data_IF_318286292021
#
_entry.id   IF_318286292021
#
_cell.length_a   1.000
_cell.length_b   1.000
_cell.length_c   1.000
_cell.angle_alpha   90.00
_cell.angle_beta   90.00
_cell.angle_gamma   90.00
#
_symmetry.space_group_name_H-M   'P 1'
#
loop_
_entity.id
_entity.type
_entity.pdbx_description
1 polymer ?
#
# COMPACT_ATOMS: atom_id res chain seq x y z
N UNK A 1 0.68 8.08 31.37
CA UNK A 1 0.32 9.76 30.56
C UNK A 1 0.80 9.62 29.08
N UNK A 2 0.59 9.97 28.16
CA UNK A 2 0.64 9.42 26.86
C UNK A 2 1.44 10.81 26.31
N UNK A 3 2.89 11.12 25.99
CA UNK A 3 3.50 12.11 25.87
C UNK A 3 2.36 12.94 24.83
N UNK A 4 2.02 14.35 25.13
CA UNK A 4 1.58 15.42 23.98
C UNK A 4 2.78 15.97 22.42
N UNK A 5 3.38 14.93 22.82
CA UNK A 5 4.66 14.89 21.32
C UNK A 5 4.66 13.34 20.87
N UNK A 6 4.21 12.21 21.39
CA UNK A 6 3.66 11.36 20.91
C UNK A 6 2.37 11.18 19.79
N UNK A 7 1.30 11.77 20.54
CA UNK A 7 0.35 12.01 19.93
C UNK A 7 0.36 13.24 18.63
N UNK A 8 0.86 14.06 18.73
CA UNK A 8 1.71 15.00 17.73
C UNK A 8 2.17 14.39 16.64
N UNK A 9 2.79 13.52 16.56
CA UNK A 9 3.87 12.70 15.57
C UNK A 9 2.45 11.88 14.76
N UNK A 10 1.55 10.96 15.83
CA UNK A 10 0.78 9.79 15.41
C UNK A 10 -0.52 10.71 14.49
N UNK A 11 -0.82 12.14 14.66
CA UNK A 11 -1.92 12.44 14.01
C UNK A 11 -0.60 13.25 12.54
N UNK A 12 -0.03 13.60 12.84
CA UNK A 12 0.94 13.92 11.56
C UNK A 12 1.36 13.20 10.81
N UNK A 13 1.51 11.66 11.19
CA UNK A 13 1.93 10.57 10.15
C UNK A 13 0.42 9.89 9.67
N UNK A 14 -0.90 9.63 10.14
CA UNK A 14 -2.06 9.59 10.16
C UNK A 14 -2.81 10.90 9.15
N UNK A 15 -2.59 11.78 9.25
CA UNK A 15 -2.99 13.23 8.05
C UNK A 15 -2.13 12.88 7.02
N UNK A 16 -1.29 12.66 7.19
CA UNK A 16 0.16 12.38 5.79
C UNK A 16 0.00 11.07 4.91
N UNK A 17 -0.69 9.97 5.87
CA UNK A 17 -0.81 8.84 4.98
C UNK A 17 -2.51 8.97 4.13
N UNK A 18 -3.39 9.56 5.06
CA UNK A 18 -4.71 9.92 4.33
C UNK A 18 -4.53 10.95 2.97
N UNK A 19 -3.46 11.81 3.30
CA UNK A 19 -3.48 13.30 1.94
C UNK A 19 -2.63 12.34 0.97
N UNK A 20 -1.73 11.83 1.35
CA UNK A 20 -1.26 10.96 0.06
C UNK A 20 -2.10 9.78 -1.02
N UNK A 21 -3.08 9.47 0.32
CA UNK A 21 -3.87 8.25 -0.70
C UNK A 21 -5.39 9.36 -0.77
N UNK A 22 -5.58 10.37 -0.56
CA UNK A 22 -6.69 11.73 -1.28
C UNK A 22 -5.79 11.91 -2.50
N UNK A 23 -4.49 12.16 -2.72
CA UNK A 23 -3.83 12.67 -3.86
C UNK A 23 -3.97 11.50 -5.25
N UNK A 24 -3.99 10.12 -4.93
CA UNK A 24 -4.51 9.02 -5.84
C UNK A 24 -5.70 9.50 -6.57
N UNK A 25 -6.79 9.94 -5.84
CA UNK A 25 -7.83 10.00 -6.20
C UNK A 25 -8.24 11.53 -6.44
N UNK A 26 -6.98 12.35 -6.42
CA UNK A 26 -8.03 13.71 -7.13
C UNK A 26 -7.19 14.27 -8.22
N UNK A 27 -5.80 12.93 -8.86
CA UNK A 27 -5.75 13.07 -10.23
C UNK A 27 -6.79 12.93 -11.26
N UNK A 28 -7.33 14.12 -11.74
CA UNK A 28 -7.74 14.26 -12.70
C UNK A 28 -7.73 12.93 -14.10
N UNK A 29 -8.78 12.13 -14.14
CA UNK A 29 -8.37 11.62 -15.49
C UNK A 29 -7.73 12.49 -16.84
N UNK A 30 -7.40 13.88 -16.98
CA UNK A 30 -7.81 14.61 -17.22
C UNK A 30 -6.56 15.77 -17.40
N UNK A 31 -5.60 15.33 -16.41
CA UNK A 31 -4.58 16.40 -16.48
C UNK A 31 -3.26 16.15 -18.13
N UNK A 32 -3.87 17.10 -18.93
CA UNK A 32 -3.13 17.60 -20.30
C UNK A 32 -1.43 18.26 -19.29
N UNK A 33 -0.73 17.11 -18.64
CA UNK A 33 0.26 17.76 -18.45
C UNK A 33 1.75 17.19 -19.40
N UNK A 34 1.97 18.13 -19.51
CA UNK A 34 3.10 18.26 -20.36
C UNK A 34 4.62 17.37 -19.96
N UNK A 35 4.60 16.51 -18.63
CA UNK A 35 5.50 16.14 -18.32
C UNK A 35 5.30 14.61 -18.46
N UNK A 36 5.60 14.17 -19.46
CA UNK A 36 5.69 12.44 -20.28
C UNK A 36 7.25 12.25 -19.99
N UNK A 37 7.40 11.42 -19.22
CA UNK A 37 8.54 10.22 -18.86
C UNK A 37 8.75 9.73 -20.60
N UNK A 38 9.97 10.02 -20.52
CA UNK A 38 10.61 9.11 -22.01
C UNK A 38 10.89 7.80 -21.74
N UNK A 39 10.00 7.04 -21.84
CA UNK A 39 10.21 5.53 -21.63
C UNK A 39 10.82 5.38 -23.06
N UNK A 40 12.07 5.06 -22.97
CA UNK A 40 12.40 4.44 -24.48
C UNK A 40 12.45 3.00 -24.74
N UNK A 41 12.40 1.47 -23.97
CA UNK A 41 12.43 0.52 -23.59
C UNK A 41 11.43 0.35 -22.51
N UNK A 42 10.08 0.27 -23.19
CA UNK A 42 9.04 -0.21 -22.13
C UNK A 42 8.87 -1.96 -21.61
N UNK A 43 9.47 -2.70 -22.55
CA UNK A 43 9.61 -3.87 -21.83
C UNK A 43 10.61 -3.27 -20.37
N UNK A 44 11.44 -3.18 -20.24
CA UNK A 44 12.72 -3.37 -19.51
C UNK A 44 12.67 -2.11 -18.03
N UNK A 45 11.73 -1.31 -18.71
CA UNK A 45 11.13 0.16 -17.61
C UNK A 45 10.00 -0.95 -16.64
N UNK A 46 8.99 -1.43 -17.20
CA UNK A 46 7.92 -1.97 -16.63
C UNK A 46 8.79 -3.67 -15.68
N UNK A 47 9.98 -4.05 -16.22
CA UNK A 47 10.52 -4.94 -15.22
C UNK A 47 11.04 -4.79 -14.06
N UNK A 48 12.03 -3.39 -14.65
CA UNK A 48 12.28 -2.24 -13.04
C UNK A 48 11.44 -2.12 -12.46
N UNK A 49 9.89 -1.53 -12.56
CA UNK A 49 9.21 -1.66 -11.80
C UNK A 49 8.27 -3.06 -11.13
N UNK A 50 8.40 -4.21 -11.99
CA UNK A 50 7.83 -5.59 -11.40
C UNK A 50 9.35 -6.06 -10.16
N UNK A 51 10.65 -5.25 -10.39
CA UNK A 51 11.72 -5.74 -9.28
C UNK A 51 11.32 -5.10 -7.71
N UNK A 52 10.82 -3.45 -8.65
CA UNK A 52 10.56 -3.05 -7.26
C UNK A 52 9.64 -3.08 -6.50
N UNK A 53 8.61 -3.84 -7.09
CA UNK A 53 6.93 -4.37 -6.61
C UNK A 53 6.83 -5.36 -6.05
N UNK A 54 7.88 -6.04 -6.24
CA UNK A 54 8.47 -6.98 -5.83
C UNK A 54 8.77 -7.18 -4.24
N UNK A 55 9.82 -6.29 -4.46
CA UNK A 55 10.72 -6.03 -2.77
C UNK A 55 9.34 -5.03 -1.88
N UNK A 56 8.52 -4.43 -2.59
CA UNK A 56 7.79 -3.64 -1.66
C UNK A 56 7.04 -4.65 -0.83
N UNK A 57 6.10 -5.41 -1.92
CA UNK A 57 5.42 -6.42 -1.25
C UNK A 57 5.82 -7.55 -0.34
N UNK A 58 7.48 -7.73 -0.46
CA UNK A 58 7.84 -8.71 0.70
C UNK A 58 8.50 -7.66 1.63
N UNK A 59 8.22 -6.40 1.72
CA UNK A 59 8.78 -5.61 2.82
C UNK A 59 7.62 -5.54 3.49
N UNK A 60 6.39 -5.28 3.05
CA UNK A 60 4.85 -5.31 3.70
C UNK A 60 4.56 -6.56 4.58
N UNK A 61 4.96 -7.77 3.85
CA UNK A 61 4.65 -8.90 4.41
C UNK A 61 5.48 -9.45 5.50
N UNK A 62 6.61 -9.30 5.57
CA UNK A 62 7.72 -9.39 6.48
C UNK A 62 7.45 -8.52 7.28
N UNK A 63 7.48 -7.43 7.79
CA UNK A 63 6.91 -6.46 8.53
C UNK A 63 5.50 -6.48 8.87
N UNK A 64 4.77 -7.19 8.49
CA UNK A 64 3.50 -7.21 9.08
C UNK A 64 3.37 -8.60 9.40
N UNK A 65 4.16 -9.54 9.26
CA UNK A 65 4.21 -10.85 10.06
C UNK A 65 4.94 -10.40 11.06
N UNK A 66 6.19 -9.76 11.17
CA UNK A 66 6.64 -9.16 12.70
C UNK A 66 6.16 -8.41 13.54
N UNK A 67 4.83 -7.80 13.17
CA UNK A 67 3.53 -7.04 13.57
C UNK A 67 2.69 -7.75 13.69
N UNK A 68 2.09 -8.88 13.92
CA UNK A 68 1.17 -9.65 14.27
C UNK A 68 2.07 -11.09 15.01
N UNK A 69 3.28 -11.02 15.22
CA UNK A 69 4.26 -12.40 15.88
C UNK A 69 4.72 -11.00 17.13
N UNK A 70 4.06 -10.02 17.42
CA UNK A 70 4.78 -9.18 18.38
C UNK A 70 6.08 -8.73 18.47
N UNK A 71 7.12 -9.21 17.24
CA UNK A 71 8.53 -8.71 17.50
C UNK A 71 8.71 -7.50 16.76
N UNK A 72 7.56 -6.47 15.97
CA UNK A 72 8.32 -5.06 15.56
C UNK A 72 6.78 -4.25 16.55
N UNK A 73 7.12 -3.24 16.80
CA UNK A 73 5.73 -2.51 17.56
C UNK A 73 4.99 -1.80 16.81
N UNK A 74 3.48 -1.17 17.07
CA UNK A 74 2.69 -1.00 15.68
C UNK A 74 3.60 0.81 15.48
N UNK A 75 3.99 1.22 15.79
CA UNK A 75 4.65 2.45 15.98
C UNK A 75 5.92 2.16 14.95
N UNK A 76 6.64 1.47 14.94
CA UNK A 76 7.61 1.48 14.07
C UNK A 76 6.65 0.60 12.49
N UNK A 77 5.97 -0.09 12.92
CA UNK A 77 5.16 -0.61 11.86
C UNK A 77 4.52 0.74 10.92
N UNK A 78 3.96 1.08 11.62
CA UNK A 78 3.62 2.51 10.86
C UNK A 78 4.43 3.40 9.95
N UNK A 79 5.96 3.22 10.65
CA UNK A 79 7.04 4.31 9.65
C UNK A 79 7.29 3.08 8.00
N UNK A 80 7.58 1.95 8.23
CA UNK A 80 7.52 1.51 7.07
C UNK A 80 6.34 0.98 6.27
N UNK A 81 5.19 1.07 6.79
CA UNK A 81 4.02 1.07 5.58
C UNK A 81 3.85 2.29 5.13
N UNK A 82 4.14 3.44 5.93
CA UNK A 82 3.99 4.96 5.34
C UNK A 82 4.77 4.93 4.10
N UNK A 83 6.38 4.43 4.09
CA UNK A 83 7.27 4.89 3.16
C UNK A 83 6.98 3.38 2.13
N UNK A 84 6.64 2.58 2.49
CA UNK A 84 6.29 1.62 1.31
C UNK A 84 5.13 2.13 0.33
N UNK A 85 3.89 3.00 1.09
CA UNK A 85 2.54 3.01 0.20
C UNK A 85 2.78 4.39 -0.69
N UNK A 86 4.16 5.11 0.03
CA UNK A 86 4.40 6.10 -0.96
C UNK A 86 5.27 5.68 -1.77
N UNK A 87 5.96 4.90 -2.03
CA UNK A 87 6.83 4.45 -2.83
C UNK A 87 5.90 3.70 -4.07
N UNK A 88 4.63 2.81 -3.76
CA UNK A 88 3.91 2.38 -4.38
C UNK A 88 3.17 3.84 -5.02
N UNK A 89 2.92 4.75 -4.68
CA UNK A 89 2.31 5.64 -4.99
C UNK A 89 2.69 6.35 -6.49
N UNK A 90 4.43 6.20 -5.77
CA UNK A 90 5.51 6.85 -7.12
C UNK A 90 5.01 5.84 -8.03
N UNK A 91 5.08 5.09 -7.98
CA UNK A 91 5.14 3.49 -9.05
C UNK A 91 3.49 3.78 -10.18
N UNK A 92 2.64 4.06 -9.06
CA UNK A 92 1.12 4.12 -10.10
C UNK A 92 1.04 5.28 -10.61
N UNK A 93 1.92 6.89 -9.82
CA UNK A 93 2.13 7.95 -10.92
C UNK A 93 3.13 7.84 -12.11
N UNK A 94 4.07 7.41 -11.77
CA UNK A 94 5.18 7.30 -13.13
C UNK A 94 4.44 6.06 -14.25
N UNK A 95 3.89 5.17 -13.72
CA UNK A 95 3.44 4.50 -15.20
C UNK A 95 2.11 5.03 -15.30
N UNK A 96 1.05 6.06 -14.70
CA UNK A 96 0.31 6.50 -15.17
C UNK A 96 0.56 7.50 -16.47
N UNK A 97 1.99 8.00 -15.74
CA UNK A 97 2.44 9.19 -16.81
C UNK A 97 3.57 8.72 -18.02
N UNK A 98 4.25 7.51 -17.66
CA UNK A 98 4.59 7.05 -18.89
C UNK A 98 4.78 7.32 -20.06
N UNK A 99 3.19 7.28 -21.05
CA UNK A 99 2.80 7.87 -21.82
C UNK A 99 3.39 6.34 -23.03
N UNK A 100 2.86 5.27 -22.77
CA UNK A 100 3.46 3.53 -23.18
C UNK A 100 2.03 4.01 -24.70
N UNK A 101 2.83 3.53 -25.73
CA UNK A 101 2.55 3.08 -26.87
C UNK A 101 0.84 2.28 -27.04
N UNK A 102 0.24 2.01 -27.80
CA UNK A 102 -1.36 1.42 -27.76
C UNK A 102 -1.06 -0.47 -27.51
N UNK A 103 -0.08 -0.46 -27.78
CA UNK A 103 0.74 -2.25 -27.81
C UNK A 103 0.54 -2.37 -25.98
N UNK A 104 1.32 -1.38 -25.60
CA UNK A 104 1.39 -1.50 -23.88
C UNK A 104 0.23 -0.99 -23.25
N UNK A 105 -0.66 -0.68 -23.55
CA UNK A 105 -1.71 -0.02 -23.03
C UNK A 105 -2.26 -0.73 -22.10
N UNK A 106 -2.69 -2.08 -22.34
CA UNK A 106 -3.36 -3.05 -21.79
C UNK A 106 -2.60 -3.84 -20.66
N UNK A 107 -1.08 -4.58 -20.66
CA UNK A 107 -0.10 -4.31 -19.37
C UNK A 107 0.07 -3.48 -18.64
N UNK A 108 0.61 -1.67 -19.02
CA UNK A 108 0.82 -0.74 -18.43
C UNK A 108 -0.92 -0.75 -17.30
N UNK A 109 -1.96 -0.44 -17.66
CA UNK A 109 -3.10 -0.17 -16.96
C UNK A 109 -3.74 -1.75 -15.80
N UNK A 110 -2.92 -2.75 -16.80
CA UNK A 110 -3.54 -3.72 -15.40
C UNK A 110 -2.15 -3.65 -14.22
N UNK A 111 -1.06 -3.11 -14.66
CA UNK A 111 -0.28 -3.04 -13.75
C UNK A 111 -0.37 -2.32 -12.75
N UNK A 112 -0.87 -0.94 -13.12
CA UNK A 112 -1.34 -0.08 -12.33
C UNK A 112 -2.60 -0.37 -11.24
N UNK A 113 -3.97 -1.30 -11.49
CA UNK A 113 -4.30 -2.07 -11.01
C UNK A 113 -3.87 -3.07 -9.78
N UNK A 114 -2.75 -3.66 -10.07
CA UNK A 114 -2.10 -4.44 -9.28
C UNK A 114 -1.58 -3.56 -8.29
N UNK A 115 -0.50 -2.48 -8.34
CA UNK A 115 -0.42 -1.55 -7.49
C UNK A 115 -1.08 -0.85 -6.53
N UNK A 116 -2.44 -0.77 -6.99
CA UNK A 116 -3.61 -0.33 -6.13
C UNK A 116 -3.93 -1.47 -5.51
N UNK A 117 -3.82 -2.12 -5.81
CA UNK A 117 -4.30 -3.49 -5.14
C UNK A 117 -3.44 -3.58 -3.48
N UNK A 118 -1.83 -3.94 -4.05
CA UNK A 118 -1.08 -3.43 -3.49
C UNK A 118 -1.10 -2.63 -1.77
N UNK A 119 -2.00 -0.99 -2.64
CA UNK A 119 -1.68 -0.13 -2.27
C UNK A 119 -3.02 -0.13 -1.38
N UNK A 120 -4.13 -0.72 -1.32
CA UNK A 120 -5.00 -1.21 -0.54
C UNK A 120 -5.10 -1.79 0.57
N UNK A 121 -3.77 -2.96 0.32
CA UNK A 121 -3.44 -4.05 1.23
C UNK A 121 -2.69 -3.06 2.26
N UNK A 122 -1.68 -2.31 2.10
CA UNK A 122 -0.69 -1.66 3.02
C UNK A 122 -2.04 -0.76 3.81
N UNK A 123 -2.72 -0.43 3.14
CA UNK A 123 -4.09 0.24 3.97
C UNK A 123 -4.75 -0.51 4.87
N UNK A 124 -5.38 -1.59 4.83
CA UNK A 124 -5.89 -2.48 5.63
C UNK A 124 -5.14 -3.17 6.67
N UNK A 125 -3.43 -3.18 6.40
CA UNK A 125 -2.92 -3.53 7.85
C UNK A 125 -2.11 -2.69 8.45
N UNK A 126 -2.40 -1.03 8.40
CA UNK A 126 -2.14 -0.28 9.31
C UNK A 126 -3.52 -0.30 9.81
N UNK A 127 -4.20 -0.59 9.13
CA UNK A 127 -5.95 -0.72 10.13
C UNK A 127 -5.62 -1.68 11.39
N UNK A 128 -5.14 -2.77 11.30
CA UNK A 128 -4.84 -4.07 11.63
C UNK A 128 -3.92 -3.05 13.14
N UNK A 129 -2.98 -2.37 12.79
CA UNK A 129 -1.60 -1.78 13.54
C UNK A 129 -2.47 -0.76 14.56
N UNK A 130 -3.43 -0.21 14.02
CA UNK A 130 -4.05 0.83 15.22
C UNK A 130 -4.84 0.29 16.07
N UNK A 131 -5.74 -1.29 15.42
CA UNK A 131 -6.47 -1.94 16.28
C UNK A 131 -5.17 -2.48 17.61
N UNK A 132 -4.04 -3.05 16.95
CA UNK A 132 -3.24 -3.60 18.16
C UNK A 132 -2.67 -2.63 19.00
N UNK A 133 -2.46 -1.64 18.47
CA UNK A 133 -2.20 0.14 19.35
C UNK A 133 -2.90 0.25 20.33
N UNK A 134 -4.44 0.50 19.94
CA UNK A 134 -5.79 0.28 20.73
C UNK A 134 -5.55 -0.32 21.89
N UNK A 135 -5.42 -1.58 21.61
CA UNK A 135 -5.20 -2.99 22.49
C UNK A 135 -4.61 -3.04 23.77
N UNK A 136 -2.98 -2.10 23.36
CA UNK A 136 -1.92 -1.89 23.98
C UNK A 136 -2.22 -0.63 25.15
N UNK A 137 -3.23 0.15 24.74
CA UNK A 137 -3.15 1.22 25.25
C UNK A 137 -4.74 1.61 26.26
N UNK A 138 -5.54 0.72 26.23
CA UNK A 138 -6.81 1.18 26.80
C UNK A 138 -6.85 -0.11 28.13
N UNK A 139 -7.16 0.23 28.84
CA UNK A 139 -7.56 -0.76 29.86
C UNK A 139 -9.15 -1.50 29.31
N UNK A 140 -9.28 -2.50 28.18
CA UNK A 140 -10.15 -3.05 27.43
C UNK A 140 -10.54 -3.87 28.65
N UNK A 141 -12.13 -4.11 28.68
CA UNK A 141 -12.35 -5.21 29.31
C UNK A 141 -13.09 -6.12 27.93
N UNK A 142 -13.82 -7.48 28.54
CA UNK A 142 -14.07 -8.39 28.02
C UNK A 142 -14.63 -8.44 26.76
N UNK A 143 -15.52 -6.99 26.77
CA UNK A 143 -16.50 -6.92 25.31
C UNK A 143 -15.33 -6.18 24.38
N UNK A 144 -14.68 -5.18 25.40
CA UNK A 144 -13.85 -4.77 23.92
C UNK A 144 -12.80 -5.78 23.64
N UNK A 145 -12.29 -7.01 24.21
CA UNK A 145 -11.44 -7.75 23.42
C UNK A 145 -12.24 -8.47 22.47
N UNK A 146 -13.16 -9.12 22.98
CA UNK A 146 -14.36 -9.78 21.88
C UNK A 146 -14.46 -9.25 20.47
N UNK A 147 -14.19 -7.51 20.97
CA UNK A 147 -15.11 -6.68 19.81
C UNK A 147 -13.55 -6.37 18.85
N UNK A 148 -12.62 -6.40 19.39
CA UNK A 148 -11.13 -5.91 18.29
C UNK A 148 -10.66 -7.48 17.66
N UNK A 149 -11.01 -8.47 18.10
CA UNK A 149 -10.56 -9.78 18.02
C UNK A 149 -11.24 -10.57 16.67
N UNK A 150 -12.55 -9.83 16.71
CA UNK A 150 -13.53 -10.37 15.60
C UNK A 150 -13.05 -8.91 14.34
N UNK A 151 -12.59 -7.73 14.74
CA UNK A 151 -12.29 -7.46 13.55
C UNK A 151 -10.70 -7.53 13.33
N UNK A 152 -10.14 -7.65 13.71
CA UNK A 152 -8.65 -8.75 13.29
C UNK A 152 -9.09 -10.09 12.40
N UNK A 153 -9.89 -11.22 12.83
CA UNK A 153 -10.43 -11.97 12.28
C UNK A 153 -11.09 -11.57 10.56
N UNK A 154 -12.04 -10.38 10.55
CA UNK A 154 -11.90 -10.16 9.23
C UNK A 154 -11.19 -9.35 8.69
N UNK A 155 -10.16 -8.35 8.85
CA UNK A 155 -9.35 -7.41 8.33
C UNK A 155 -8.34 -8.59 7.73
N UNK A 156 -7.95 -9.88 8.45
CA UNK A 156 -6.78 -10.54 8.29
C UNK A 156 -6.81 -11.32 6.56
N UNK A 157 -7.84 -11.93 6.69
CA UNK A 157 -8.43 -12.63 5.63
C UNK A 157 -8.50 -11.65 4.39
N UNK A 158 -8.82 -10.33 4.87
CA UNK A 158 -8.73 -9.44 3.44
C UNK A 158 -7.48 -9.48 3.20
N UNK A 159 -6.71 -8.42 3.99
CA UNK A 159 -5.42 -8.72 3.36
C UNK A 159 -4.94 -9.36 2.70
N UNK A 160 -4.80 -10.83 3.07
CA UNK A 160 -4.47 -12.00 1.89
C UNK A 160 -5.21 -12.14 0.84
N UNK A 161 -6.52 -11.83 0.46
CA UNK A 161 -7.08 -11.57 -0.67
C UNK A 161 -6.55 -10.42 -1.28
N UNK A 162 -6.37 -8.77 -0.80
CA UNK A 162 -6.10 -7.90 -1.57
C UNK A 162 -4.67 -8.05 -2.11
N UNK A 163 -3.65 -9.07 -1.82
CA UNK A 163 -2.69 -9.68 -2.24
C UNK A 163 -2.72 -10.75 -3.03
N UNK A 164 -3.75 -11.32 -3.29
CA UNK A 164 -3.64 -12.46 -3.86
C UNK A 164 -4.44 -11.92 -5.22
N UNK A 165 -5.02 -10.87 -5.05
CA UNK A 165 -5.60 -9.97 -6.00
C UNK A 165 -4.56 -9.14 -7.07
N UNK A 166 -3.66 -8.58 -6.21
CA UNK A 166 -2.46 -7.66 -6.69
C UNK A 166 -1.82 -8.79 -8.10
N UNK A 167 -0.95 -10.01 -7.26
CA UNK A 167 -0.03 -11.53 -7.85
C UNK A 167 -1.09 -11.51 -8.86
N UNK A 168 -2.31 -11.96 -9.25
CA UNK A 168 -2.97 -12.26 -10.60
C UNK A 168 -2.87 -11.40 -11.45
N UNK A 169 -3.58 -10.07 -11.02
CA UNK A 169 -2.60 -8.48 -11.79
C UNK A 169 -1.47 -8.34 -12.56
N UNK A 170 -0.55 -8.53 -11.73
CA UNK A 170 0.93 -8.78 -11.96
C UNK A 170 1.15 -9.72 -12.94
N UNK A 171 0.40 -11.22 -12.63
CA UNK A 171 0.89 -11.77 -13.87
C UNK A 171 -0.12 -12.05 -15.14
N UNK A 172 -0.89 -11.28 -14.94
CA UNK A 172 -2.34 -10.60 -16.61
C UNK A 172 -1.09 -9.66 -17.14
N UNK A 173 -0.68 -8.85 -16.76
CA UNK A 173 -0.14 -7.56 -16.45
C UNK A 173 1.18 -8.44 -17.66
N UNK A 174 2.12 -9.32 -17.61
CA UNK A 174 3.04 -9.65 -17.77
C UNK A 174 2.95 -10.74 -18.94
N UNK A 175 1.88 -11.32 -18.81
CA UNK A 175 1.21 -12.23 -20.05
C UNK A 175 0.52 -11.37 -21.16
N UNK A 176 0.02 -9.72 -20.63
CA UNK A 176 -0.17 -9.24 -21.66
C UNK A 176 0.70 -7.82 -22.44
N UNK A 177 1.98 -8.26 -22.59
CA UNK A 177 2.90 -7.51 -22.66
C UNK A 177 2.83 -8.22 -24.23
N UNK A 178 3.54 -7.20 -25.67
CA UNK A 178 3.58 -7.37 -26.95
C UNK A 178 4.38 -8.23 -27.08
#
# INVERSE_FOLDING_TARGET
MASKKGLGVTIAILVGVTAASFLVYLIPENVDTEMKFIVSDFEKYLDGVDEKTSMLSTTVEESFGDLINHELSPEEYFVTAGITQQQVNSLIIELTLSGEPQEWTVSYKTYVGALKKLNEQITETVVVANLMNEINSIDCDEECMDSMERRLNELIPKIYELRAESLELIEKSNNSRP
#
